data_IF_658086465222
#
_entry.id   IF_658086465222
#
_cell.length_a   1.000
_cell.length_b   1.000
_cell.length_c   1.000
_cell.angle_alpha   90.00
_cell.angle_beta   90.00
_cell.angle_gamma   90.00
#
_symmetry.space_group_name_H-M   'P 1'
#
loop_
_entity.id
_entity.type
_entity.pdbx_description
1 polymer ?
#
# COMPACT_ATOMS: atom_id res chain seq x y z
N UNK A 1 22.03 16.50 12.53
CA UNK A 1 21.84 16.57 14.02
C UNK A 1 20.41 17.14 14.14
N UNK A 2 19.69 17.82 13.34
CA UNK A 2 18.45 18.92 13.48
C UNK A 2 17.14 17.46 12.95
N UNK A 3 17.47 16.74 12.13
CA UNK A 3 16.42 15.49 11.68
C UNK A 3 16.35 14.63 12.09
N UNK A 4 17.20 14.49 12.94
CA UNK A 4 16.85 13.20 14.26
C UNK A 4 16.06 13.76 15.33
N UNK A 5 16.39 14.80 15.90
CA UNK A 5 15.44 15.45 16.95
C UNK A 5 14.19 15.82 16.06
N UNK A 6 13.68 15.98 15.68
CA UNK A 6 12.45 16.35 15.16
C UNK A 6 11.51 15.16 14.62
N UNK A 7 12.44 13.86 13.67
CA UNK A 7 11.55 12.51 13.89
C UNK A 7 11.17 12.00 15.41
N UNK A 8 11.89 12.57 16.42
CA UNK A 8 11.81 11.51 17.74
C UNK A 8 10.24 11.89 18.43
N UNK A 9 9.80 13.17 18.38
CA UNK A 9 8.41 13.31 19.23
C UNK A 9 7.22 12.84 18.67
N UNK A 10 7.46 12.88 16.83
CA UNK A 10 6.41 12.83 15.56
C UNK A 10 5.85 10.55 15.66
N UNK A 11 7.50 9.98 15.74
CA UNK A 11 7.52 8.82 16.11
C UNK A 11 6.91 8.73 17.62
N UNK A 12 6.91 9.09 18.08
CA UNK A 12 6.11 8.59 20.05
C UNK A 12 5.13 8.66 19.47
N UNK A 13 4.85 10.33 19.21
CA UNK A 13 3.18 10.56 19.20
C UNK A 13 2.05 9.81 18.12
N UNK A 14 3.19 8.96 17.00
CA UNK A 14 2.67 8.01 15.79
C UNK A 14 2.14 6.98 16.69
N UNK A 15 2.87 6.48 17.47
CA UNK A 15 3.20 4.70 18.33
C UNK A 15 2.22 5.21 19.17
N UNK A 16 1.82 6.47 19.94
CA UNK A 16 0.63 6.11 21.28
C UNK A 16 -0.52 6.81 20.78
N UNK A 17 -0.56 7.26 19.64
CA UNK A 17 -2.03 7.67 19.00
C UNK A 17 -2.69 6.65 18.21
N UNK A 18 -1.90 5.82 17.44
CA UNK A 18 -1.95 5.29 16.24
C UNK A 18 -2.68 3.51 16.77
N UNK A 19 -1.64 2.92 17.94
CA UNK A 19 -2.47 1.98 18.58
C UNK A 19 -3.72 2.67 19.89
N UNK A 20 -4.58 2.39 19.50
CA UNK A 20 -5.82 2.41 20.15
C UNK A 20 -5.33 1.41 21.18
N UNK A 21 -5.76 1.80 22.41
CA UNK A 21 -5.93 0.45 23.48
C UNK A 21 -6.78 -0.44 23.58
N UNK A 22 -8.00 0.32 22.42
CA UNK A 22 -9.12 -0.28 22.15
C UNK A 22 -8.87 -1.78 21.32
N UNK A 23 -7.67 -1.98 20.59
CA UNK A 23 -7.59 -3.25 20.33
C UNK A 23 -7.36 -4.58 20.78
N UNK A 24 -6.61 -4.43 22.40
CA UNK A 24 -6.94 -5.03 23.60
C UNK A 24 -7.69 -4.96 24.35
N UNK A 25 -8.68 -4.04 24.78
CA UNK A 25 -9.81 -4.66 25.52
C UNK A 25 -10.89 -3.84 24.99
N UNK A 26 -11.24 -4.39 24.03
CA UNK A 26 -12.65 -4.66 23.39
C UNK A 26 -13.77 -5.89 24.15
N UNK A 27 -15.54 -5.86 23.89
CA UNK A 27 -16.13 -7.15 24.19
C UNK A 27 -16.24 -8.02 23.24
N UNK A 28 -16.29 -8.77 23.51
CA UNK A 28 -16.31 -10.46 22.85
C UNK A 28 -16.71 -9.82 21.12
N UNK A 29 -17.93 -9.52 21.19
CA UNK A 29 -18.63 -9.41 19.60
C UNK A 29 -17.54 -8.62 18.66
N UNK A 30 -16.67 -7.26 19.75
CA UNK A 30 -15.85 -6.63 18.90
C UNK A 30 -14.59 -7.15 18.80
N UNK A 31 -14.25 -8.20 19.45
CA UNK A 31 -13.08 -9.42 19.13
C UNK A 31 -13.03 -9.68 17.83
N UNK A 32 -14.93 -10.29 18.14
CA UNK A 32 -14.90 -11.48 16.51
C UNK A 32 -15.00 -10.43 15.59
N UNK A 33 -15.74 -9.51 14.91
CA UNK A 33 -15.28 -8.16 14.07
C UNK A 33 -14.08 -7.79 13.54
N UNK A 34 -12.91 -7.63 14.44
CA UNK A 34 -11.57 -7.69 14.63
C UNK A 34 -10.84 -8.46 14.11
N UNK A 35 -11.08 -9.83 14.34
CA UNK A 35 -10.26 -10.82 13.77
C UNK A 35 -10.73 -11.40 12.24
N UNK A 36 -11.83 -10.90 12.26
CA UNK A 36 -12.75 -10.64 10.25
C UNK A 36 -11.56 -10.48 9.50
N UNK A 37 -11.69 -8.89 9.93
CA UNK A 37 -10.95 -8.08 9.28
C UNK A 37 -9.23 -8.26 9.67
N UNK A 38 -8.76 -8.39 10.48
CA UNK A 38 -7.59 -8.83 10.48
C UNK A 38 -7.41 -10.35 9.76
N UNK A 39 -7.91 -11.00 9.56
CA UNK A 39 -8.15 -12.19 8.28
C UNK A 39 -8.12 -12.13 7.29
N UNK A 40 -8.73 -10.97 6.85
CA UNK A 40 -9.27 -10.64 5.24
C UNK A 40 -7.79 -9.96 5.33
N UNK A 41 -7.31 -9.13 5.74
CA UNK A 41 -5.81 -8.44 5.80
C UNK A 41 -5.23 -8.94 5.07
N UNK A 42 -5.00 -10.41 6.58
CA UNK A 42 -3.41 -11.40 6.12
C UNK A 42 -4.06 -12.21 5.15
N UNK A 43 -5.18 -12.18 4.42
CA UNK A 43 -5.24 -13.33 3.18
C UNK A 43 -4.98 -12.29 2.02
N UNK A 44 -5.78 -11.08 1.61
CA UNK A 44 -5.08 -10.35 0.78
C UNK A 44 -3.62 -10.23 0.77
N UNK A 45 -2.83 -9.99 2.05
CA UNK A 45 -1.15 -9.69 1.92
C UNK A 45 -0.64 -11.01 1.81
N UNK A 46 -1.14 -12.06 2.31
CA UNK A 46 -0.76 -13.70 1.85
C UNK A 46 -0.76 -13.59 0.26
N UNK A 47 -2.08 -13.42 -0.74
CA UNK A 47 -2.53 -13.38 -1.85
C UNK A 47 -1.08 -12.51 -2.59
N UNK A 48 -0.81 -11.20 -2.31
CA UNK A 48 -0.04 -10.06 -2.73
C UNK A 48 1.10 -11.00 -2.81
N UNK A 49 1.59 -11.07 -2.14
CA UNK A 49 2.96 -11.88 -1.95
C UNK A 49 3.26 -12.91 -3.06
N UNK A 50 2.24 -13.93 -2.54
CA UNK A 50 2.07 -14.72 -3.91
C UNK A 50 2.16 -14.72 -5.29
N UNK A 51 1.40 -13.49 -5.73
CA UNK A 51 0.78 -13.33 -7.12
C UNK A 51 2.47 -12.80 -7.42
N UNK A 52 3.14 -12.12 -6.64
CA UNK A 52 4.90 -11.49 -7.39
C UNK A 52 5.55 -12.70 -7.53
N UNK A 53 5.44 -13.79 -6.19
CA UNK A 53 6.15 -15.13 -6.77
C UNK A 53 5.60 -15.73 -8.32
N UNK A 54 4.61 -16.18 -8.11
CA UNK A 54 4.11 -16.91 -9.44
C UNK A 54 4.67 -15.62 -10.73
N UNK A 55 4.13 -14.34 -11.09
CA UNK A 55 4.69 -13.33 -11.99
C UNK A 55 6.38 -13.40 -11.96
N UNK A 56 7.24 -13.54 -10.93
CA UNK A 56 8.92 -13.61 -11.14
C UNK A 56 8.73 -14.66 -11.81
N UNK A 57 8.45 -15.93 -11.41
CA UNK A 57 8.90 -17.21 -11.98
C UNK A 57 8.49 -17.37 -13.38
N UNK A 58 6.82 -16.40 -14.21
CA UNK A 58 7.08 -16.48 -15.50
C UNK A 58 7.69 -15.65 -16.22
N UNK A 59 8.55 -14.58 -15.59
CA UNK A 59 9.48 -14.33 -16.36
C UNK A 59 11.24 -14.61 -16.58
N UNK A 60 11.07 -15.52 -16.19
CA UNK A 60 12.82 -15.80 -15.70
C UNK A 60 13.55 -14.75 -15.16
N UNK A 61 14.69 -14.70 -15.72
CA UNK A 61 15.45 -13.60 -15.47
C UNK A 61 15.53 -12.11 -15.29
N UNK A 62 14.57 -11.78 -16.17
CA UNK A 62 13.98 -10.35 -15.41
C UNK A 62 13.14 -10.31 -14.47
N UNK A 63 12.67 -11.68 -14.12
CA UNK A 63 11.40 -11.19 -13.14
C UNK A 63 11.54 -10.33 -11.92
N UNK A 64 12.63 -10.89 -11.37
CA UNK A 64 13.23 -9.70 -10.31
C UNK A 64 13.01 -7.83 -10.27
N UNK A 65 13.80 -8.22 -11.97
CA UNK A 65 14.02 -6.62 -11.79
C UNK A 65 12.22 -5.72 -12.44
N UNK A 66 11.24 -6.70 -12.75
CA UNK A 66 10.16 -6.01 -13.25
C UNK A 66 9.32 -6.13 -11.85
N UNK A 67 9.05 -7.60 -11.66
CA UNK A 67 7.92 -7.52 -10.74
C UNK A 67 8.13 -6.88 -9.28
N UNK A 68 8.95 -6.78 -8.99
CA UNK A 68 9.74 -5.76 -7.87
C UNK A 68 8.83 -4.59 -7.75
N UNK A 69 9.30 -3.53 -8.78
CA UNK A 69 8.62 -2.27 -8.97
C UNK A 69 7.26 -2.21 -9.15
N UNK A 70 7.13 -3.45 -10.30
CA UNK A 70 5.20 -3.63 -9.94
C UNK A 70 4.67 -3.61 -8.99
N UNK A 71 5.13 -4.57 -7.98
CA UNK A 71 4.49 -4.79 -7.00
C UNK A 71 4.24 -3.40 -5.70
N UNK A 72 5.02 -2.45 -6.36
CA UNK A 72 5.50 -1.99 -5.29
C UNK A 72 4.71 -0.73 -5.44
N UNK A 73 4.70 -0.38 -6.98
CA UNK A 73 4.03 0.65 -7.54
C UNK A 73 2.06 0.32 -7.23
N UNK A 74 2.14 -0.99 -7.60
CA UNK A 74 0.60 -1.69 -7.32
C UNK A 74 0.05 -1.24 -5.64
N UNK A 75 0.95 -1.92 -4.67
CA UNK A 75 0.76 -1.35 -3.47
C UNK A 75 0.11 -0.15 -3.22
N UNK A 76 1.04 1.07 -3.90
CA UNK A 76 1.16 2.76 -3.69
C UNK A 76 -0.18 2.97 -4.21
N UNK A 77 -0.90 2.47 -5.38
CA UNK A 77 -2.03 2.99 -5.81
C UNK A 77 -3.37 2.26 -4.88
N UNK A 78 -3.08 0.99 -4.98
CA UNK A 78 -4.27 0.71 -3.82
C UNK A 78 -4.13 1.09 -2.44
N UNK A 79 -3.20 1.74 -2.06
CA UNK A 79 -3.03 2.30 -0.81
C UNK A 79 -4.25 3.43 -1.06
N UNK A 80 -3.31 4.74 -2.12
CA UNK A 80 -4.13 5.72 -2.23
C UNK A 80 -5.50 5.67 -3.04
N UNK A 81 -6.01 4.54 -3.49
CA UNK A 81 -7.65 4.17 -3.47
C UNK A 81 -8.57 4.09 -2.17
N UNK A 82 -7.63 3.42 -1.24
CA UNK A 82 -8.52 2.98 -0.24
C UNK A 82 -8.15 4.20 0.83
N UNK A 83 -7.48 5.38 0.75
CA UNK A 83 -7.55 6.53 1.43
C UNK A 83 -8.44 7.37 0.92
N UNK A 84 -8.70 7.50 -0.56
CA UNK A 84 -10.04 8.09 -1.37
C UNK A 84 -11.23 7.29 -0.61
N UNK A 85 -11.12 6.34 -0.54
CA UNK A 85 -12.49 5.35 0.06
C UNK A 85 -13.15 5.35 1.08
N UNK A 86 -11.70 6.24 2.39
CA UNK A 86 -11.66 6.12 3.83
C UNK A 86 -12.12 7.83 3.88
N UNK A 87 -12.31 8.78 2.86
CA UNK A 87 -12.82 9.79 3.00
C UNK A 87 -11.55 10.68 3.52
N UNK A 88 -10.45 10.11 3.31
CA UNK A 88 -8.79 11.13 3.60
C UNK A 88 -8.61 12.38 3.17
N UNK A 89 -9.41 12.36 2.00
CA UNK A 89 -9.44 13.66 0.80
C UNK A 89 -10.25 14.39 1.64
N UNK A 90 -11.25 14.22 1.87
CA UNK A 90 -12.49 15.13 1.91
C UNK A 90 -12.31 16.27 2.83
N UNK A 91 -11.96 17.40 2.26
CA UNK A 91 -12.11 18.99 3.11
C UNK A 91 -10.59 18.97 2.41
N UNK A 92 -10.00 18.52 2.16
CA UNK A 92 -7.86 18.73 1.51
C UNK A 92 -8.59 20.12 0.43
N UNK A 93 -7.14 20.87 0.85
CA UNK A 93 -7.14 21.83 -0.59
C UNK A 93 -7.08 21.03 -1.97
N UNK A 94 -8.71 22.24 -2.76
CA UNK A 94 -7.98 20.86 -4.52
C UNK A 94 -6.66 20.80 -5.00
N UNK A 95 -6.04 22.02 -4.71
CA UNK A 95 -4.66 21.87 -5.10
C UNK A 95 -3.61 20.16 -4.98
N UNK A 96 -3.79 19.94 -3.90
CA UNK A 96 -3.04 19.43 -3.18
C UNK A 96 -3.87 17.66 -3.73
N UNK A 97 -5.23 17.48 -4.35
CA UNK A 97 -6.10 16.61 -4.00
C UNK A 97 -5.67 16.83 -5.98
N UNK A 98 -5.75 17.79 -6.40
CA UNK A 98 -5.05 17.28 -8.25
C UNK A 98 -3.87 16.91 -8.13
N UNK A 99 -2.49 17.24 -7.51
CA UNK A 99 -1.13 16.92 -7.17
C UNK A 99 -1.49 15.36 -7.31
N UNK A 100 -2.23 15.01 -6.05
CA UNK A 100 -1.84 13.39 -5.97
C UNK A 100 -2.82 12.63 -6.88
N UNK A 101 -3.91 13.08 -7.38
CA UNK A 101 -4.28 12.45 -8.73
C UNK A 101 -3.57 11.95 -9.76
N UNK A 102 -2.68 13.18 -10.33
CA UNK A 102 -1.33 13.06 -11.04
C UNK A 102 -0.66 12.47 -10.65
N UNK A 103 -0.28 11.62 -9.37
CA UNK A 103 0.85 10.82 -9.24
C UNK A 103 0.26 9.73 -8.99
N UNK A 104 -1.20 9.65 -8.99
CA UNK A 104 -1.68 8.11 -9.08
C UNK A 104 -1.43 7.90 -10.78
N UNK A 105 -1.92 9.18 -11.72
CA UNK A 105 -1.89 8.64 -12.86
C UNK A 105 -0.68 8.28 -13.69
N UNK A 106 0.69 8.75 -13.04
CA UNK A 106 1.76 8.50 -13.12
C UNK A 106 2.38 7.09 -13.31
N UNK A 107 1.75 6.63 -11.78
CA UNK A 107 1.98 5.76 -11.50
C UNK A 107 1.68 4.45 -12.16
N UNK A 108 0.36 4.59 -12.34
CA UNK A 108 -0.76 3.74 -13.46
C UNK A 108 -0.25 3.56 -14.79
N UNK A 109 0.43 4.85 -15.23
CA UNK A 109 1.19 4.70 -16.75
C UNK A 109 2.90 3.85 -16.44
N UNK A 110 3.65 4.09 -15.72
CA UNK A 110 4.60 3.29 -15.47
C UNK A 110 4.22 1.78 -15.11
N UNK A 111 3.02 1.37 -14.45
CA UNK A 111 2.49 0.02 -14.11
C UNK A 111 2.80 -0.12 -15.68
N UNK A 112 2.08 0.27 -16.58
CA UNK A 112 1.75 0.06 -18.15
C UNK A 112 2.82 -0.20 -18.88
N UNK A 113 3.67 0.49 -18.65
CA UNK A 113 4.77 0.34 -19.41
C UNK A 113 6.00 -0.58 -18.84
N UNK A 114 5.61 -0.88 -17.75
CA UNK A 114 6.52 -2.27 -16.97
C UNK A 114 5.98 -3.26 -17.30
N UNK A 115 4.37 -3.26 -17.37
CA UNK A 115 3.99 -4.82 -17.72
C UNK A 115 3.73 -4.74 -19.50
N UNK A 116 4.06 -4.11 -19.97
CA UNK A 116 4.64 -3.93 -21.64
C UNK A 116 6.00 -4.16 -21.51
N UNK A 117 6.66 -3.96 -21.08
CA UNK A 117 8.05 -4.44 -21.33
C UNK A 117 8.58 -6.27 -20.80
N UNK A 118 7.64 -6.63 -19.90
CA UNK A 118 7.27 -7.60 -19.28
C UNK A 118 6.98 -8.33 -20.48
N UNK A 119 5.44 -8.09 -20.77
CA UNK A 119 5.15 -9.05 -22.03
C UNK A 119 6.43 -9.18 -23.43
N UNK A 120 6.78 -7.93 -23.99
CA UNK A 120 7.67 -7.93 -24.66
C UNK A 120 9.14 -9.16 -24.34
N UNK A 121 9.12 -9.42 -22.96
CA UNK A 121 10.33 -10.13 -22.99
C UNK A 121 9.98 -11.76 -23.11
N UNK A 122 8.52 -11.85 -23.51
CA UNK A 122 7.94 -13.08 -23.51
C UNK A 122 7.69 -13.92 -25.15
N UNK A 123 7.35 -12.64 -25.87
CA UNK A 123 7.50 -12.58 -27.16
C UNK A 123 8.58 -13.12 -28.42
#
# INVERSE_FOLDING_TARGET
>A
PTLIRTLTPTLTLTLTLTMPRRFWTGRAEEQLKNWERTLFAATLFVAHIHGYGVGQALLGDLGVAIMWPLLMASTMVMGQLWGYGLGEWDGADPRAVRLNMTAIAVIIVAIAVLTGAGLASLA
#
